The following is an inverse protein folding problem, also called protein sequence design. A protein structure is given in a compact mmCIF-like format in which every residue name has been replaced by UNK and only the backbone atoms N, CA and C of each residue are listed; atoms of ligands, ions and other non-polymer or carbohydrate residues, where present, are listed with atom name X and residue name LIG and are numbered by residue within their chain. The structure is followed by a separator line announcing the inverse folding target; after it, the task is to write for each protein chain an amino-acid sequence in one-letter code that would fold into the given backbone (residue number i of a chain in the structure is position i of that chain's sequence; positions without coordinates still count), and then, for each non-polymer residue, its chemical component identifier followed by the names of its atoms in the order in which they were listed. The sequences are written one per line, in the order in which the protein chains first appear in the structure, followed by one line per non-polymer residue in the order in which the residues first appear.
data_IF_782981588940
#
_entry.id   IF_782981588940
#
_cell.length_a   1.000
_cell.length_b   1.000
_cell.length_c   1.000
_cell.angle_alpha   90.00
_cell.angle_beta   90.00
_cell.angle_gamma   90.00
#
_symmetry.space_group_name_H-M   'P 1'
#
loop_
_entity.id
_entity.type
_entity.pdbx_description
1 polymer ?
#
# COMPACT_ATOMS: atom_id res chain seq x y z
N UNK A 1 -13.87 -2.43 9.05
CA UNK A 1 -14.20 -1.80 8.33
C UNK A 1 -13.14 -0.30 8.92
N UNK A 2 -12.06 -0.33 8.06
CA UNK A 2 -11.33 1.22 8.79
C UNK A 2 -11.95 2.23 7.62
N UNK A 3 -12.63 3.27 8.09
CA UNK A 3 -12.81 4.20 7.45
C UNK A 3 -12.10 5.81 7.77
N UNK A 4 -11.55 5.96 6.21
CA UNK A 4 -11.02 7.42 6.08
C UNK A 4 -11.21 8.79 6.02
N UNK A 5 -10.85 9.21 7.32
CA UNK A 5 -11.18 10.63 7.73
C UNK A 5 -10.14 11.56 6.51
N UNK A 6 -11.03 12.13 5.48
CA UNK A 6 -10.48 13.33 4.76
C UNK A 6 -10.44 14.51 5.49
N UNK A 7 -9.54 14.76 5.97
CA UNK A 7 -9.75 16.38 6.58
C UNK A 7 -9.72 17.44 5.72
N UNK A 8 -10.96 17.98 5.13
CA UNK A 8 -10.50 19.32 4.47
C UNK A 8 -10.41 20.48 4.83
N UNK A 9 -9.31 21.22 4.63
CA UNK A 9 -8.95 22.44 4.92
C UNK A 9 -9.87 23.20 3.93
N UNK A 10 -11.40 23.24 3.86
CA UNK A 10 -12.07 23.93 2.98
C UNK A 10 -13.28 24.11 3.38
N UNK A 11 -14.53 24.52 2.84
CA UNK A 11 -15.87 24.91 3.23
C UNK A 11 -16.26 23.38 3.44
N UNK A 12 -17.05 22.92 4.54
CA UNK A 12 -17.56 22.05 4.90
C UNK A 12 -18.37 21.40 3.94
N UNK A 13 -18.24 20.20 3.33
CA UNK A 13 -19.03 19.52 2.28
C UNK A 13 -20.39 18.99 3.79
N UNK A 14 -21.70 19.03 3.19
CA UNK A 14 -22.92 18.72 3.93
C UNK A 14 -22.82 17.09 3.98
N UNK A 15 -22.21 16.45 4.93
CA UNK A 15 -22.32 15.16 5.28
C UNK A 15 -23.58 14.47 5.19
N UNK A 16 -24.32 13.87 4.26
CA UNK A 16 -25.66 13.25 4.43
C UNK A 16 -25.36 11.86 5.15
N UNK A 17 -24.59 11.43 5.74
CA UNK A 17 -23.84 9.96 5.99
C UNK A 17 -23.21 9.82 7.43
N UNK A 18 -22.95 10.95 8.29
CA UNK A 18 -22.15 10.96 9.61
C UNK A 18 -23.66 10.62 10.21
N UNK A 19 -23.36 8.85 10.21
CA UNK A 19 -23.85 7.90 11.52
C UNK A 19 -23.65 8.79 12.50
N UNK A 20 -24.16 9.06 13.92
CA UNK A 20 -24.48 10.20 15.23
C UNK A 20 -23.65 8.82 16.07
N UNK A 21 -22.77 8.05 15.29
CA UNK A 21 -22.58 6.91 16.35
C UNK A 21 -21.10 6.70 15.91
N UNK A 22 -20.49 7.00 14.48
CA UNK A 22 -19.05 6.41 14.38
C UNK A 22 -18.12 7.15 15.61
N UNK A 23 -17.58 6.20 15.94
CA UNK A 23 -16.46 6.78 17.01
C UNK A 23 -15.07 6.02 15.82
N UNK A 24 -14.34 7.50 15.59
CA UNK A 24 -13.18 7.98 14.67
C UNK A 24 -12.09 6.67 14.93
N UNK A 25 -11.27 6.53 14.45
CA UNK A 25 -10.19 5.69 15.12
C UNK A 25 -9.02 6.40 15.31
N UNK A 26 -8.83 6.03 16.54
CA UNK A 26 -7.20 6.87 17.11
C UNK A 26 -6.37 7.38 16.17
N UNK A 27 -6.21 6.36 14.85
CA UNK A 27 -5.24 7.19 14.41
C UNK A 27 -6.22 7.41 12.88
N UNK A 28 -5.96 8.13 12.85
CA UNK A 28 -6.83 8.44 11.40
C UNK A 28 -5.91 9.21 10.21
N UNK A 29 -5.80 8.67 8.99
CA UNK A 29 -4.47 8.86 7.80
C UNK A 29 -4.89 10.07 7.62
N UNK A 30 -4.20 11.33 7.66
CA UNK A 30 -4.41 12.71 7.56
C UNK A 30 -3.63 13.04 6.49
N UNK A 31 -3.98 12.78 4.86
CA UNK A 31 -3.55 13.26 3.95
C UNK A 31 -3.82 14.36 3.26
N UNK A 32 -3.31 15.32 2.87
CA UNK A 32 -3.15 16.67 2.47
C UNK A 32 -4.23 16.61 1.03
N UNK A 33 -5.37 16.96 0.81
CA UNK A 33 -6.13 17.21 -0.70
C UNK A 33 -5.56 17.76 -1.47
N UNK A 34 -4.50 18.51 -1.41
CA UNK A 34 -4.05 20.08 -2.52
C UNK A 34 -3.15 18.92 -2.72
N UNK A 35 -2.28 18.38 -1.98
CA UNK A 35 -0.72 17.73 -2.48
C UNK A 35 -0.86 16.02 -2.88
N UNK A 36 -2.32 15.55 -2.46
CA UNK A 36 -2.91 14.73 -3.28
C UNK A 36 -3.35 14.96 -4.56
N UNK A 37 -4.07 15.96 -4.96
CA UNK A 37 -4.24 16.50 -6.07
C UNK A 37 -3.76 16.70 -6.89
N UNK A 38 -2.39 17.97 -6.26
CA UNK A 38 -1.07 18.06 -7.28
C UNK A 38 -0.46 16.34 -7.85
N UNK A 39 -0.08 15.66 -6.59
CA UNK A 39 0.18 14.56 -7.06
C UNK A 39 -0.41 13.86 -8.59
N UNK A 40 -2.10 13.82 -8.18
CA UNK A 40 -2.80 13.01 -9.62
C UNK A 40 -2.63 13.85 -10.59
N UNK A 41 -2.53 15.12 -10.62
CA UNK A 41 -1.90 15.99 -11.85
C UNK A 41 -0.83 15.65 -13.00
N UNK A 42 0.47 15.01 -11.98
CA UNK A 42 1.38 14.10 -12.52
C UNK A 42 0.83 13.01 -13.70
N UNK A 43 -0.30 12.79 -13.24
CA UNK A 43 -0.55 11.34 -14.00
C UNK A 43 -0.99 11.41 -15.57
N UNK A 44 0.05 10.68 -16.45
CA UNK A 44 -0.49 10.64 -17.85
C UNK A 44 -2.02 10.59 -18.25
N UNK A 45 -2.21 11.27 -19.57
CA UNK A 45 -3.69 11.37 -19.58
C UNK A 45 -3.56 10.52 -20.63
N UNK A 46 -4.14 9.23 -20.79
CA UNK A 46 -4.38 8.45 -22.25
C UNK A 46 -5.60 8.33 -22.70
N UNK A 47 -6.14 9.22 -22.70
CA UNK A 47 -7.58 9.95 -23.00
C UNK A 47 -7.49 10.23 -24.68
N UNK A 48 -8.20 10.35 -25.41
CA UNK A 48 -8.10 11.04 -26.85
C UNK A 48 -8.65 12.68 -26.25
N UNK A 49 -7.43 13.40 -27.05
CA UNK A 49 -7.78 14.42 -26.97
C UNK A 49 -9.30 15.06 -27.22
N UNK A 50 -9.94 14.60 -28.49
CA UNK A 50 -11.22 15.16 -28.67
C UNK A 50 -12.42 14.55 -27.58
N UNK A 51 -13.01 15.75 -27.11
CA UNK A 51 -13.85 15.72 -26.20
C UNK A 51 -13.71 15.46 -24.94
N UNK A 52 -12.55 16.19 -24.47
CA UNK A 52 -12.25 15.95 -22.54
C UNK A 52 -13.17 17.38 -22.31
N UNK A 53 -14.29 16.91 -21.06
CA UNK A 53 -15.00 17.59 -20.60
C UNK A 53 -14.70 17.70 -18.96
N UNK A 54 -13.53 16.93 -18.87
CA UNK A 54 -13.12 16.99 -17.33
C UNK A 54 -11.61 16.70 -17.34
N UNK A 55 -10.70 17.67 -16.38
CA UNK A 55 -9.42 17.44 -15.94
C UNK A 55 -9.77 16.09 -15.44
N UNK A 56 -8.37 14.92 -16.07
CA UNK A 56 -8.36 13.57 -15.47
C UNK A 56 -8.11 13.62 -13.90
N UNK A 57 -6.84 14.39 -13.16
CA UNK A 57 -7.16 14.48 -11.54
C UNK A 57 -8.41 15.08 -11.06
N UNK A 58 -9.36 15.52 -11.44
CA UNK A 58 -10.63 16.06 -11.14
C UNK A 58 -11.40 15.04 -11.22
N UNK A 59 -11.15 14.15 -11.83
CA UNK A 59 -11.97 12.68 -12.04
C UNK A 59 -11.33 12.14 -11.10
N UNK A 60 -10.25 11.63 -10.98
CA UNK A 60 -9.69 10.63 -9.94
C UNK A 60 -9.62 10.85 -8.53
N UNK A 61 -9.92 12.30 -8.45
CA UNK A 61 -10.10 12.84 -6.94
C UNK A 61 -11.62 12.93 -6.68
N UNK A 62 -12.38 13.40 -7.36
CA UNK A 62 -13.82 12.48 -7.07
C UNK A 62 -13.90 11.24 -6.97
N UNK A 63 -13.38 10.85 -7.33
CA UNK A 63 -13.19 9.10 -7.46
C UNK A 63 -12.92 8.43 -6.06
N UNK A 64 -11.80 9.09 -5.73
CA UNK A 64 -11.15 8.85 -4.71
C UNK A 64 -12.17 9.34 -3.21
N UNK A 65 -12.82 10.16 -3.21
CA UNK A 65 -13.67 10.93 -2.18
C UNK A 65 -14.83 9.97 -2.16
N UNK A 66 -15.29 9.38 -3.01
CA UNK A 66 -16.55 8.28 -3.53
C UNK A 66 -15.96 7.15 -2.93
N UNK A 67 -15.24 6.68 -3.38
CA UNK A 67 -14.44 5.27 -2.64
C UNK A 67 -14.31 5.63 -1.35
N UNK A 68 -14.07 6.78 -0.49
CA UNK A 68 -13.61 6.63 0.85
C UNK A 68 -15.12 6.94 1.64
N UNK A 69 -16.08 7.15 0.29
CA UNK A 69 -17.61 7.30 0.81
C UNK A 69 -18.08 6.12 1.21
N UNK A 70 -17.41 4.98 0.56
CA UNK A 70 -18.08 3.87 0.84
C UNK A 70 -18.36 3.38 -1.03
N UNK A 71 -18.22 3.69 -1.97
CA UNK A 71 -19.42 3.76 -3.63
C UNK A 71 -18.05 2.91 -3.96
N UNK A 72 -18.53 1.53 -4.26
CA UNK A 72 -17.46 0.81 -4.92
C UNK A 72 -17.67 0.41 -6.33
N UNK A 73 -18.33 1.04 -6.88
CA UNK A 73 -18.72 1.04 -8.43
C UNK A 73 -18.62 1.97 -9.12
N UNK A 74 -18.51 2.39 -10.53
CA UNK A 74 -19.03 3.28 -11.14
C UNK A 74 -20.10 4.31 -11.24
N UNK A 75 -20.99 3.66 -11.10
CA UNK A 75 -22.60 3.57 -11.03
C UNK A 75 -22.75 4.59 -9.77
N UNK A 76 -22.39 3.88 -8.68
CA UNK A 76 -22.63 5.25 -6.74
C UNK A 76 -21.21 5.80 -7.07
N UNK A 77 -20.04 5.85 -7.52
CA UNK A 77 -19.22 7.04 -8.19
C UNK A 77 -20.45 8.20 -8.72
N UNK A 78 -20.68 8.03 -9.92
CA UNK A 78 -21.82 8.88 -10.97
C UNK A 78 -22.90 9.34 -9.57
N UNK A 79 -23.29 8.88 -9.26
CA UNK A 79 -24.91 8.87 -8.21
C UNK A 79 -23.85 10.00 -7.42
N UNK A 80 -23.35 9.18 -6.46
CA UNK A 80 -22.66 10.48 -5.22
C UNK A 80 -21.89 11.64 -5.67
N UNK A 81 -21.45 11.66 -6.97
CA UNK A 81 -20.74 13.30 -7.42
C UNK A 81 -22.05 13.50 -7.67
N UNK A 82 -23.22 13.21 -8.65
CA UNK A 82 -24.34 13.95 -8.85
C UNK A 82 -25.06 14.64 -7.49
N UNK A 83 -25.02 14.11 -6.57
CA UNK A 83 -25.62 14.73 -5.20
C UNK A 83 -24.90 15.86 -4.45
N UNK A 84 -23.33 15.40 -4.73
CA UNK A 84 -22.76 16.74 -4.22
C UNK A 84 -22.26 17.83 -5.66
N UNK A 85 -23.18 17.75 -6.65
CA UNK A 85 -22.25 18.55 -8.21
C UNK A 85 -22.03 19.96 -7.69
N UNK A 86 -22.98 20.43 -6.72
CA UNK A 86 -22.45 21.74 -6.35
C UNK A 86 -20.95 22.16 -5.36
N UNK A 87 -20.53 21.45 -4.20
CA UNK A 87 -19.69 20.96 -3.63
C UNK A 87 -18.39 21.04 -4.67
N UNK A 88 -18.76 20.03 -5.15
CA UNK A 88 -17.44 19.09 -5.98
C UNK A 88 -16.91 20.26 -7.14
N UNK A 89 -18.30 20.82 -7.64
CA UNK A 89 -17.68 21.90 -8.43
C UNK A 89 -17.04 23.33 -8.10
N UNK A 90 -17.17 23.47 -7.00
CA UNK A 90 -16.33 24.88 -6.32
C UNK A 90 -15.32 24.51 -5.67
N UNK A 91 -15.12 22.92 -5.30
CA UNK A 91 -13.70 22.29 -4.57
C UNK A 91 -12.75 22.40 -5.91
N UNK A 92 -12.94 21.85 -7.30
CA UNK A 92 -12.27 21.27 -8.41
C UNK A 92 -12.34 22.83 -9.40
N UNK A 93 -13.24 23.98 -9.04
CA UNK A 93 -13.08 24.96 -9.84
C UNK A 93 -13.55 24.53 -11.47
N UNK A 94 -14.68 23.39 -11.44
CA UNK A 94 -15.14 22.75 -12.69
C UNK A 94 -15.92 24.04 -13.41
N UNK A 95 -15.56 23.86 -14.58
CA UNK A 95 -16.42 24.85 -15.62
C UNK A 95 -17.72 24.58 -15.47
N UNK A 96 -18.42 23.34 -14.82
CA UNK A 96 -19.85 22.78 -15.48
C UNK A 96 -19.88 22.38 -14.13
N UNK A 97 -21.45 22.83 -13.18
CA UNK A 97 -21.89 22.05 -12.36
C UNK A 97 -22.51 20.88 -12.71
N UNK A 98 -22.33 20.32 -14.08
CA UNK A 98 -22.62 18.58 -14.67
C UNK A 98 -21.77 17.99 -13.96
N UNK A 99 -21.73 16.87 -13.52
CA UNK A 99 -21.34 15.89 -12.94
C UNK A 99 -21.09 14.16 -14.31
N UNK A 100 -19.58 14.19 -14.52
CA UNK A 100 -19.68 12.58 -14.88
C UNK A 100 -20.09 11.43 -14.71
N UNK A 101 -21.18 11.64 -16.15
CA UNK A 101 -21.79 10.19 -16.25
C UNK A 101 -21.16 8.87 -16.04
N UNK A 102 -21.68 7.57 -15.65
CA UNK A 102 -20.96 6.89 -15.27
C UNK A 102 -20.22 5.69 -16.38
N UNK A 103 -20.35 5.76 -17.62
CA UNK A 103 -19.92 5.43 -18.95
C UNK A 103 -18.76 6.48 -18.82
N UNK A 104 -18.60 7.73 -18.86
CA UNK A 104 -17.25 8.59 -18.36
C UNK A 104 -15.94 7.61 -17.43
N UNK A 105 -16.88 7.45 -16.32
CA UNK A 105 -16.05 6.59 -15.01
C UNK A 105 -15.55 5.20 -15.66
N UNK A 106 -16.39 4.83 -16.48
CA UNK A 106 -15.62 3.03 -16.64
C UNK A 106 -14.91 3.43 -17.52
N UNK A 107 -15.07 4.24 -18.70
CA UNK A 107 -13.99 4.60 -19.68
C UNK A 107 -12.20 5.26 -19.10
N UNK A 108 -12.27 5.84 -17.78
CA UNK A 108 -11.52 6.66 -17.35
C UNK A 108 -10.64 5.49 -16.65
N UNK A 109 -11.53 4.80 -15.93
CA UNK A 109 -10.71 3.56 -15.27
C UNK A 109 -10.40 2.60 -16.05
N UNK A 110 -10.87 2.13 -16.90
CA UNK A 110 -10.58 1.20 -18.05
C UNK A 110 -9.74 1.02 -19.28
N UNK A 111 -9.62 2.70 -19.42
CA UNK A 111 -8.37 3.31 -20.73
C UNK A 111 -7.86 4.05 -20.70
N UNK A 112 -8.30 5.07 -19.52
CA UNK A 112 -7.54 6.21 -19.77
C UNK A 112 -6.33 6.45 -18.43
N UNK A 113 -6.20 5.50 -17.83
CA UNK A 113 -5.26 5.21 -16.75
C UNK A 113 -4.96 3.94 -16.25
N UNK A 114 -3.01 3.53 -16.31
CA UNK A 114 -2.55 2.31 -16.23
C UNK A 114 -2.28 1.96 -14.55
N UNK A 115 -3.04 0.87 -13.92
CA UNK A 115 -3.17 0.41 -13.10
C UNK A 115 -1.67 0.87 -12.42
N UNK A 116 -0.44 0.35 -12.83
CA UNK A 116 1.02 0.43 -12.31
C UNK A 116 1.43 1.86 -12.33
N UNK A 117 0.52 2.81 -12.99
CA UNK A 117 1.32 4.21 -13.46
C UNK A 117 0.69 5.12 -11.78
N UNK A 118 -0.56 4.78 -11.96
CA UNK A 118 -0.95 5.31 -10.34
C UNK A 118 -0.67 4.58 -9.12
N UNK A 119 -0.40 2.91 -8.92
CA UNK A 119 0.08 2.79 -7.89
C UNK A 119 1.65 3.12 -7.52
N UNK A 120 2.58 3.47 -8.96
CA UNK A 120 3.64 4.12 -8.49
C UNK A 120 3.49 5.55 -7.72
N UNK A 121 2.46 6.34 -8.54
CA UNK A 121 2.65 7.90 -8.29
C UNK A 121 2.38 8.02 -6.25
N UNK A 122 0.84 7.09 -6.23
CA UNK A 122 0.50 6.90 -4.86
C UNK A 122 1.78 6.66 -3.77
N UNK A 123 2.09 5.42 -3.50
CA UNK A 123 3.57 4.79 -3.47
C UNK A 123 4.38 5.69 -3.06
N UNK A 124 5.11 6.93 -3.92
CA UNK A 124 5.84 8.01 -3.98
C UNK A 124 4.98 8.93 -2.82
N UNK A 125 3.40 9.00 -3.22
CA UNK A 125 3.32 9.90 -2.16
C UNK A 125 3.16 10.02 -0.69
N UNK A 126 2.52 8.71 -0.08
CA UNK A 126 2.76 8.15 1.01
C UNK A 126 3.72 8.21 1.15
N UNK A 127 5.05 7.78 0.44
CA UNK A 127 6.75 7.89 1.02
C UNK A 127 6.88 8.85 1.23
N UNK A 128 6.57 9.90 0.91
CA UNK A 128 7.39 11.44 1.14
C UNK A 128 6.52 12.33 2.01
N UNK A 129 4.85 11.93 1.68
CA UNK A 129 4.13 12.49 3.13
C UNK A 129 4.70 11.85 4.69
N UNK A 130 5.31 10.99 4.80
CA UNK A 130 6.31 10.72 5.71
C UNK A 130 7.38 10.86 6.33
N UNK A 131 8.00 11.39 5.06
CA UNK A 131 9.42 12.06 5.39
C UNK A 131 9.99 13.39 5.98
N UNK A 132 9.53 13.69 6.78
CA UNK A 132 9.19 15.37 7.76
C UNK A 132 10.46 14.53 8.40
N UNK A 133 11.18 13.45 8.75
CA UNK A 133 12.15 13.13 9.42
C UNK A 133 13.74 12.32 8.93
N UNK A 134 14.58 12.31 8.98
CA UNK A 134 15.69 11.12 8.48
C UNK A 134 15.14 10.09 8.80
N UNK A 135 15.19 9.09 8.11
CA UNK A 135 14.42 7.81 8.29
C UNK A 135 15.63 6.86 9.32
N UNK A 136 15.23 7.04 10.67
CA UNK A 136 15.65 6.05 11.89
C UNK A 136 15.61 4.58 11.44
N UNK A 137 16.66 3.94 12.04
CA UNK A 137 16.82 2.20 11.38
C UNK A 137 15.56 1.85 12.15
N UNK A 138 14.97 0.81 11.56
CA UNK A 138 14.12 0.19 12.14
C UNK A 138 12.76 1.20 12.19
N UNK A 139 12.20 2.09 12.16
CA UNK A 139 11.44 2.59 12.38
C UNK A 139 9.95 2.54 12.09
N UNK A 140 10.37 1.83 10.28
CA UNK A 140 8.99 1.59 9.54
C UNK A 140 9.00 0.15 9.25
N UNK A 141 8.12 -0.33 9.85
CA UNK A 141 7.75 -1.61 9.36
C UNK A 141 7.11 -2.07 7.96
N UNK A 142 7.30 -2.57 6.90
CA UNK A 142 7.00 -2.84 5.57
C UNK A 142 6.40 -4.51 5.62
N UNK A 143 5.34 -4.98 5.43
CA UNK A 143 4.82 -6.18 5.87
C UNK A 143 4.51 -6.80 3.89
N UNK A 144 5.16 -7.92 3.89
CA UNK A 144 4.70 -8.45 2.53
C UNK A 144 3.35 -9.65 2.78
N UNK A 145 2.39 -9.40 1.82
CA UNK A 145 1.78 -10.51 1.70
C UNK A 145 0.76 -10.51 0.59
N UNK A 146 0.59 -11.88 0.43
CA UNK A 146 -0.58 -12.69 -0.49
C UNK A 146 -1.78 -12.44 -0.48
N UNK A 147 -2.48 -11.81 -1.33
CA UNK A 147 -4.02 -11.70 -0.71
C UNK A 147 -4.72 -12.40 -2.63
N UNK A 148 -5.68 -12.95 -2.70
CA UNK A 148 -6.58 -13.15 -3.61
C UNK A 148 -7.90 -12.58 -3.96
N UNK A 149 -8.20 -12.00 -4.79
CA UNK A 149 -9.02 -11.04 -5.04
C UNK A 149 -9.99 -11.74 -5.54
N UNK A 150 -11.10 -12.70 -4.35
CA UNK A 150 -12.31 -13.42 -5.16
C UNK A 150 -13.12 -13.19 -6.09
N UNK A 151 -13.53 -11.79 -5.65
CA UNK A 151 -14.27 -11.15 -6.95
C UNK A 151 -14.16 -11.23 -8.71
N UNK A 152 -12.54 -12.09 -8.72
CA UNK A 152 -11.93 -11.64 -10.06
C UNK A 152 -12.04 -13.13 -10.46
N UNK A 153 -12.63 -14.24 -9.65
CA UNK A 153 -12.93 -15.70 -9.82
C UNK A 153 -13.62 -15.74 -11.19
N UNK A 154 -13.08 -15.91 -12.25
CA UNK A 154 -14.10 -16.04 -13.94
C UNK A 154 -14.92 -17.42 -13.30
N UNK A 155 -16.41 -17.60 -13.92
CA UNK A 155 -17.75 -18.53 -13.63
C UNK A 155 -16.58 -19.91 -14.63
N UNK A 156 -16.86 -20.96 -13.23
CA UNK A 156 -16.07 -21.97 -13.53
C UNK A 156 -14.95 -22.25 -13.15
N UNK A 157 -14.49 -21.43 -12.87
CA UNK A 157 -12.71 -21.73 -11.68
C UNK A 157 -12.50 -21.51 -10.75
N UNK A 158 -12.15 -21.65 -10.30
CA UNK A 158 -11.43 -21.66 -8.63
C UNK A 158 -10.01 -20.52 -8.22
N UNK A 159 -9.91 -20.03 -9.09
CA UNK A 159 -8.57 -19.31 -8.82
C UNK A 159 -9.20 -17.75 -9.40
N UNK A 160 -9.00 -16.53 -8.88
CA UNK A 160 -8.98 -15.49 -9.23
C UNK A 160 -7.34 -14.56 -9.37
N UNK A 161 -7.48 -13.39 -9.59
CA UNK A 161 -6.19 -12.61 -9.08
C UNK A 161 -5.74 -12.51 -8.14
N UNK A 162 -4.50 -13.72 -8.02
CA UNK A 162 -3.60 -13.13 -6.70
C UNK A 162 -2.68 -11.84 -6.88
N UNK A 163 -2.31 -11.13 -5.77
CA UNK A 163 -1.56 -10.39 -5.35
C UNK A 163 -0.96 -10.40 -4.35
N UNK A 164 0.59 -10.01 -4.77
CA UNK A 164 1.31 -9.53 -3.96
C UNK A 164 1.80 -8.43 -3.39
N UNK A 165 1.25 -7.78 -2.29
CA UNK A 165 1.66 -6.70 -1.42
C UNK A 165 2.53 -6.55 -0.68
N UNK A 166 3.30 -4.79 -0.72
CA UNK A 166 4.19 -4.11 0.07
C UNK A 166 3.41 -3.76 0.72
N UNK A 167 2.80 -3.47 1.72
CA UNK A 167 2.16 -2.62 2.70
C UNK A 167 2.71 -1.77 4.04
N UNK A 168 2.33 -0.88 4.46
CA UNK A 168 2.96 -0.42 6.07
C UNK A 168 1.87 -0.61 7.11
N UNK A 169 1.73 -1.63 7.65
CA UNK A 169 0.77 -1.90 8.96
C UNK A 169 0.09 -1.22 9.73
N UNK A 170 0.92 -0.67 10.02
CA UNK A 170 0.70 0.79 11.44
C UNK A 170 -0.47 1.96 10.39
N UNK A 171 -0.01 2.24 9.32
CA UNK A 171 -0.71 3.37 8.37
C UNK A 171 -1.68 2.53 7.39
N UNK A 172 -1.80 1.50 7.19
CA UNK A 172 -3.09 0.51 6.62
C UNK A 172 -2.78 1.18 4.98
N UNK A 173 -1.74 1.22 4.17
CA UNK A 173 -0.96 1.84 2.94
C UNK A 173 -0.46 1.12 2.71
N UNK A 174 -0.63 0.61 0.93
CA UNK A 174 0.16 -0.33 0.32
C UNK A 174 0.88 0.64 -0.12
N UNK A 175 2.59 0.44 -0.25
CA UNK A 175 2.85 1.05 -1.58
C UNK A 175 3.23 0.41 -2.68
N UNK A 176 3.25 -0.99 -3.10
CA UNK A 176 3.29 -1.66 -3.97
C UNK A 176 2.66 -2.60 -4.39
N UNK A 177 2.42 -3.40 -4.98
CA UNK A 177 1.44 -4.50 -5.29
C UNK A 177 1.90 -5.25 -6.71
N UNK A 178 1.84 -6.52 -6.73
CA UNK A 178 2.61 -7.34 -8.44
C UNK A 178 1.25 -8.62 -8.32
N UNK A 179 0.90 -8.17 -9.20
CA UNK A 179 0.40 -9.77 -10.00
C UNK A 179 0.90 -11.13 -9.67
N UNK A 180 0.32 -11.73 -9.11
CA UNK A 180 1.20 -13.07 -9.71
C UNK A 180 0.96 -14.04 -9.97
N UNK A 181 1.72 -14.79 -11.48
CA UNK A 181 0.65 -15.62 -12.54
C UNK A 181 0.56 -16.83 -11.82
N UNK A 182 -0.47 -17.48 -12.16
CA UNK A 182 -0.90 -18.88 -11.58
C UNK A 182 -0.49 -19.51 -11.31
N UNK A 183 1.16 -19.87 -12.00
CA UNK A 183 2.00 -20.65 -12.28
C UNK A 183 2.99 -20.73 -11.84
N UNK A 184 3.21 -19.65 -10.73
CA UNK A 184 4.26 -18.90 -10.24
C UNK A 184 4.21 -18.35 -8.32
N UNK A 185 5.48 -18.45 -7.86
CA UNK A 185 5.09 -18.65 -6.24
C UNK A 185 5.39 -16.73 -5.73
N UNK A 186 4.77 -16.07 -5.12
CA UNK A 186 4.93 -15.27 -4.08
C UNK A 186 6.60 -14.74 -4.17
N UNK A 187 7.02 -16.11 -3.76
CA UNK A 187 8.75 -16.00 -3.47
C UNK A 187 9.73 -15.23 -5.01
N UNK A 188 9.19 -15.83 -6.01
CA UNK A 188 9.98 -15.31 -7.17
C UNK A 188 9.36 -13.39 -7.42
N UNK A 189 8.12 -13.34 -6.80
CA UNK A 189 7.89 -11.75 -7.21
C UNK A 189 8.51 -11.03 -6.30
N UNK A 190 8.30 -11.14 -5.15
CA UNK A 190 8.91 -10.31 -3.68
C UNK A 190 10.07 -9.71 -3.66
N UNK A 191 11.17 -10.18 -4.87
CA UNK A 191 12.30 -9.54 -5.12
C UNK A 191 11.61 -7.99 -6.21
N UNK A 192 11.01 -8.61 -7.10
CA UNK A 192 10.52 -7.58 -8.01
C UNK A 192 9.51 -5.98 -7.67
N UNK A 193 8.58 -7.10 -6.40
CA UNK A 193 7.91 -6.07 -5.56
C UNK A 193 8.51 -4.93 -4.68
N UNK A 194 9.91 -5.57 -4.53
CA UNK A 194 11.08 -4.59 -3.43
C UNK A 194 11.55 -3.56 -4.29
N UNK A 195 12.22 -3.57 -4.98
CA UNK A 195 13.11 -2.62 -6.26
C UNK A 195 12.30 -1.61 -6.52
N UNK A 196 10.97 -1.70 -6.13
CA UNK A 196 9.64 -0.53 -6.06
C UNK A 196 9.79 0.57 -5.27
N UNK A 197 10.28 0.15 -3.96
CA UNK A 197 9.74 0.38 -2.37
C UNK A 197 11.90 0.84 -2.21
N UNK A 198 11.79 2.37 -1.92
CA UNK A 198 12.67 2.64 -0.80
C UNK A 198 12.83 1.93 0.03
N UNK A 199 13.88 0.91 0.80
CA UNK A 199 14.01 0.51 1.98
C UNK A 199 14.79 1.14 3.55
N UNK A 200 15.79 2.44 2.77
CA UNK A 200 15.98 2.65 3.93
C UNK A 200 15.38 2.87 5.35
N UNK A 201 15.97 2.34 5.96
CA UNK A 201 15.27 2.85 7.66
C UNK A 201 14.13 1.68 7.69
N UNK A 202 13.57 0.73 6.85
CA UNK A 202 12.46 -0.41 6.64
C UNK A 202 12.98 -1.49 7.02
N UNK A 203 12.47 -2.42 8.04
CA UNK A 203 12.47 -3.10 8.22
C UNK A 203 10.94 -4.02 7.32
N UNK A 204 11.50 -5.06 6.63
CA UNK A 204 10.48 -5.77 5.47
C UNK A 204 10.12 -7.27 7.04
N UNK A 205 9.19 -7.46 6.59
CA UNK A 205 8.63 -9.12 7.69
C UNK A 205 7.79 -9.92 6.08
N UNK A 206 7.16 -10.64 6.91
CA UNK A 206 5.95 -11.42 5.70
C UNK A 206 6.18 -13.03 6.64
N UNK A 207 5.40 -13.72 5.30
CA UNK A 207 5.22 -15.34 5.98
C UNK A 207 6.95 -15.83 5.94
N UNK A 208 6.63 -16.95 6.31
CA UNK A 208 8.01 -18.11 6.58
C UNK A 208 8.41 -18.14 5.23
N UNK A 209 7.53 -18.59 4.04
CA UNK A 209 8.18 -18.57 2.97
C UNK A 209 9.07 -17.45 1.74
N UNK A 210 9.25 -16.38 2.39
CA UNK A 210 9.72 -15.01 2.09
C UNK A 210 11.44 -15.25 3.31
N UNK A 211 11.36 -16.49 3.97
CA UNK A 211 12.75 -16.34 4.84
C UNK A 211 13.80 -17.42 3.38
N UNK A 212 14.23 -16.40 2.43
CA UNK A 212 15.27 -16.91 1.40
C UNK A 212 16.46 -15.91 1.64
N UNK A 213 17.83 -16.76 1.07
CA UNK A 213 19.08 -16.32 1.59
C UNK A 213 19.11 -14.66 0.47
N UNK A 214 18.46 -14.84 -0.72
CA UNK A 214 19.06 -13.89 -1.65
C UNK A 214 17.92 -12.89 -1.31
N UNK A 215 16.74 -12.84 -0.58
CA UNK A 215 16.29 -11.83 -0.83
C UNK A 215 16.69 -11.56 0.29
N UNK A 216 17.06 -11.45 1.56
CA UNK A 216 17.72 -10.85 2.50
C UNK A 216 18.67 -10.08 2.30
N UNK A 217 19.18 -10.77 1.60
CA UNK A 217 21.11 -9.81 0.72
C UNK A 217 20.56 -8.55 -0.16
N UNK A 218 19.60 -9.25 -0.64
CA UNK A 218 18.52 -7.89 -1.65
C UNK A 218 18.42 -6.69 -0.53
N UNK A 219 17.31 -6.96 0.76
CA UNK A 219 17.10 -5.91 1.36
C UNK A 219 18.05 -5.58 2.00
N UNK A 220 19.23 -6.03 2.57
CA UNK A 220 20.03 -5.16 3.31
C UNK A 220 21.02 -4.74 2.29
N UNK A 221 21.35 -4.91 1.31
CA UNK A 221 21.86 -4.00 0.20
C UNK A 221 20.80 -2.97 -0.73
N UNK A 222 19.96 -2.96 -0.70
CA UNK A 222 19.20 -1.77 -0.25
C UNK A 222 18.85 -1.10 0.79
N UNK A 223 19.64 -0.97 2.34
CA UNK A 223 19.59 -0.08 3.28
C UNK A 223 18.42 -0.63 4.43
N UNK A 224 17.98 -1.71 3.96
CA UNK A 224 16.90 -1.76 4.73
C UNK A 224 17.26 -3.16 5.69
N UNK A 225 16.29 -3.42 6.94
CA UNK A 225 16.49 -4.79 7.37
C UNK A 225 15.40 -5.70 7.61
N UNK A 226 15.30 -6.42 7.75
CA UNK A 226 14.23 -7.93 7.79
C UNK A 226 13.89 -8.45 9.08
N UNK A 227 12.99 -8.93 9.36
CA UNK A 227 12.10 -9.87 9.95
C UNK A 227 11.45 -11.04 9.41
N UNK A 228 12.21 -11.88 9.90
CA UNK A 228 11.52 -13.56 8.92
C UNK A 228 11.09 -14.22 10.13
N UNK A 229 9.78 -14.83 10.04
CA UNK A 229 9.57 -16.43 10.80
C UNK A 229 10.44 -17.70 10.20
N UNK A 230 11.10 -18.12 11.14
CA UNK A 230 11.29 -19.72 9.92
C UNK A 230 10.24 -20.90 10.86
N UNK A 231 9.75 -21.07 9.77
CA UNK A 231 9.77 -22.68 10.09
C UNK A 231 10.61 -23.41 10.24
N UNK A 232 10.25 -24.72 10.24
CA UNK A 232 10.74 -26.43 9.98
C UNK A 232 10.69 -26.39 8.54
N UNK A 233 11.69 -26.40 7.92
CA UNK A 233 12.54 -26.36 6.65
C UNK A 233 13.34 -25.58 6.35
N UNK A 234 14.87 -26.16 5.88
CA UNK A 234 14.84 -27.38 6.55
C UNK A 234 15.35 -27.43 7.57
N UNK A 235 15.46 -28.72 8.16
CA UNK A 235 15.50 -28.93 9.69
C UNK A 235 16.90 -28.32 10.24
N UNK A 236 17.96 -28.35 9.08
CA UNK A 236 19.73 -27.65 9.78
C UNK A 236 19.21 -26.58 10.07
N UNK A 237 18.49 -25.40 9.16
CA UNK A 237 18.73 -24.23 9.60
C UNK A 237 17.81 -23.53 10.80
N UNK A 238 17.04 -24.38 11.26
CA UNK A 238 16.36 -24.29 12.85
C UNK A 238 17.61 -24.56 13.98
N UNK A 239 17.98 -26.04 13.54
CA UNK A 239 19.02 -26.51 14.33
C UNK A 239 20.25 -25.13 14.76
N UNK A 240 20.82 -24.58 13.11
CA UNK A 240 22.10 -23.82 13.22
C UNK A 240 21.69 -22.53 14.13
N UNK A 241 20.27 -22.09 13.87
CA UNK A 241 20.13 -20.83 14.23
C UNK A 241 20.22 -21.25 16.31
N UNK A 242 19.36 -22.75 16.56
CA UNK A 242 19.20 -22.79 17.86
C UNK A 242 20.98 -23.07 18.61
N UNK A 243 21.82 -23.86 17.36
CA UNK A 243 23.60 -23.78 18.24
C UNK A 243 24.04 -22.41 17.99
N UNK A 244 23.71 -21.64 16.90
CA UNK A 244 24.35 -19.91 16.92
C UNK A 244 24.26 -18.76 18.31
N UNK A 245 22.70 -19.18 18.69
CA UNK A 245 22.49 -18.38 19.78
C UNK A 245 22.34 -19.39 21.49
N UNK A 246 22.70 -20.79 21.02
CA UNK A 246 23.87 -21.40 22.53
C UNK A 246 24.71 -20.64 23.27
N UNK A 247 25.07 -20.42 24.72
CA UNK A 247 26.12 -20.06 25.19
C UNK A 247 26.94 -20.73 24.83
N UNK A 248 28.31 -20.18 24.35
CA UNK A 248 29.53 -20.49 23.72
C UNK A 248 30.09 -21.00 25.38
N UNK A 249 30.69 -22.12 24.91
CA UNK A 249 31.53 -22.67 25.99
C UNK A 249 33.07 -22.46 25.82
N UNK A 250 33.52 -21.55 26.17
CA UNK A 250 34.85 -21.05 26.28
C UNK A 250 35.96 -22.31 26.52
N UNK A 251 36.76 -23.08 25.55
CA UNK A 251 37.06 -23.87 25.75
C UNK A 251 38.81 -23.37 26.05
N UNK A 252 39.73 -23.34 26.93
CA UNK A 252 41.24 -22.44 27.35
C UNK A 252 41.62 -22.21 26.19
N UNK A 253 41.56 -23.00 24.90
CA UNK A 253 43.07 -22.68 23.84
C UNK A 253 41.97 -22.22 22.82
N UNK A 254 40.87 -21.33 22.68
CA UNK A 254 40.15 -20.89 21.58
C UNK A 254 39.21 -19.42 21.65
N UNK A 255 39.77 -18.52 21.06
CA UNK A 255 39.18 -17.38 20.94
C UNK A 255 37.88 -17.91 19.92
N UNK A 256 36.76 -17.39 21.04
CA UNK A 256 35.32 -17.28 20.28
C UNK A 256 35.12 -16.62 19.33
N UNK A 257 34.56 -16.71 17.91
CA UNK A 257 34.37 -15.61 17.22
C UNK A 257 33.72 -14.63 17.64
N UNK A 258 33.88 -13.11 17.15
CA UNK A 258 33.45 -11.83 17.77
C UNK A 258 31.75 -12.20 16.92
N UNK A 259 31.07 -12.45 18.08
CA UNK A 259 29.66 -12.69 17.98
C UNK A 259 29.02 -10.68 17.64
N UNK A 260 28.72 -10.56 16.66
CA UNK A 260 27.53 -9.44 16.57
C UNK A 260 26.53 -9.22 16.83
N UNK A 261 25.53 -10.03 17.63
CA UNK A 261 24.66 -10.40 18.07
C UNK A 261 24.08 -9.68 19.26
N UNK A 262 23.08 -8.96 19.34
CA UNK A 262 22.34 -8.66 20.66
C UNK A 262 21.42 -9.89 20.72
N UNK A 263 21.00 -10.10 22.34
CA UNK A 263 19.99 -10.83 22.65
C UNK A 263 18.95 -9.53 23.12
N UNK A 264 17.76 -9.94 22.76
CA UNK A 264 16.57 -9.38 23.59
C UNK A 264 15.55 -10.46 23.44
N UNK A 265 15.38 -10.46 24.95
CA UNK A 265 14.19 -11.30 25.75
C UNK A 265 13.02 -10.65 25.95
N UNK A 266 11.66 -10.91 25.11
CA UNK A 266 10.39 -10.80 25.51
C UNK A 266 10.20 -11.42 26.88
N UNK A 267 9.56 -10.66 27.95
CA UNK A 267 9.45 -11.12 29.40
C UNK A 267 7.84 -10.87 29.21
N UNK A 268 6.64 -12.38 29.12
CA UNK A 268 5.75 -11.60 28.87
C UNK A 268 4.90 -10.86 30.08
N UNK A 269 4.07 -9.91 29.57
CA UNK A 269 3.09 -8.93 30.48
C UNK A 269 1.86 -9.96 30.29
#
# INVERSE_FOLDING_TARGET
MKQFLCLMKGPSMNDTTILSGLSLPQQALVFDLEALYACLQSLPDHRDRRGLQYPLASLLMIGVLAKLAGQDSSRGMAHWAKLRRRELSQLFHLKREQMPHYSTWSRVLGHAVEPSEVEHLLGQFFVTAQSDAEPQRGRIQLALDGKTLRGTIPLGETRGVHLLAAYLPNQGVVLAQIRVDEKSNEITHAPKLLRQVDLRGVIVSGDAMFDQRELSIQIVQAKGDYLWMVKNNPERLREDIEVLFQPHRKLASTSAPPNDFRTARTVEK
#
